data_IF_463395097395
#
_entry.id   IF_463395097395
#
_cell.length_a   1.000
_cell.length_b   1.000
_cell.length_c   1.000
_cell.angle_alpha   90.00
_cell.angle_beta   90.00
_cell.angle_gamma   90.00
#
_symmetry.space_group_name_H-M   'P 1'
#
loop_
_entity.id
_entity.type
_entity.pdbx_description
1 polymer ?
#
# COMPACT_ATOMS: atom_id res chain seq x y z
N UNK A 1 4.43 15.31 24.32
CA UNK A 1 3.34 15.57 23.46
C UNK A 1 2.08 15.72 23.36
N UNK A 2 1.58 16.45 23.04
CA UNK A 2 0.24 17.04 23.00
C UNK A 2 -1.03 16.29 21.91
N UNK A 3 -1.52 15.52 22.23
CA UNK A 3 -2.67 14.77 21.23
C UNK A 3 -3.17 16.06 19.88
N UNK A 4 -3.04 17.12 20.14
CA UNK A 4 -3.05 18.57 19.50
C UNK A 4 -2.58 18.47 18.43
N UNK A 5 -1.28 18.05 18.64
CA UNK A 5 0.34 18.27 17.86
C UNK A 5 0.08 16.89 16.74
N UNK A 6 -0.41 15.94 17.13
CA UNK A 6 -0.84 14.75 16.05
C UNK A 6 -1.73 15.00 15.37
N UNK A 7 -3.05 16.01 15.50
CA UNK A 7 -4.04 15.77 14.60
C UNK A 7 -4.19 17.26 13.74
N UNK A 8 -3.37 18.06 13.98
CA UNK A 8 -2.79 19.54 13.69
C UNK A 8 -1.14 19.45 13.55
N UNK A 9 -0.26 18.68 12.66
CA UNK A 9 0.83 19.13 12.49
C UNK A 9 1.20 20.23 12.22
N UNK A 10 2.33 21.25 12.46
CA UNK A 10 2.65 22.55 11.59
C UNK A 10 3.05 22.02 10.28
N UNK A 11 3.07 23.06 9.48
CA UNK A 11 3.49 22.38 8.13
C UNK A 11 5.00 22.30 8.09
N UNK A 12 5.84 21.57 7.66
CA UNK A 12 7.04 21.17 8.29
C UNK A 12 8.13 22.54 7.25
N UNK A 13 7.60 23.01 5.91
CA UNK A 13 8.16 24.27 5.45
C UNK A 13 6.49 25.06 5.17
N UNK A 14 6.73 26.64 5.24
CA UNK A 14 5.92 27.13 4.07
C UNK A 14 6.33 26.99 2.29
N UNK A 15 5.75 26.38 1.87
CA UNK A 15 5.98 26.00 0.12
C UNK A 15 5.94 27.47 -0.05
N UNK A 16 6.91 27.90 -0.62
CA UNK A 16 6.88 29.51 -1.66
C UNK A 16 5.93 29.04 -2.64
N UNK A 17 5.39 30.13 -2.70
CA UNK A 17 4.23 29.73 -4.03
C UNK A 17 4.59 29.16 -5.26
N UNK A 18 4.12 27.99 -5.82
CA UNK A 18 4.68 27.71 -7.28
C UNK A 18 4.53 28.48 -8.40
N UNK A 19 4.99 29.31 -9.56
CA UNK A 19 4.72 29.96 -10.25
C UNK A 19 3.51 28.89 -10.92
N UNK A 20 2.61 29.57 -11.50
CA UNK A 20 1.48 28.91 -12.51
C UNK A 20 1.56 27.62 -13.39
N UNK A 21 2.67 28.18 -14.27
CA UNK A 21 3.12 27.15 -15.06
C UNK A 21 4.36 25.67 -14.23
N UNK A 22 5.28 25.88 -12.87
CA UNK A 22 5.22 25.05 -12.17
C UNK A 22 4.37 24.29 -11.62
N UNK A 23 3.07 24.85 -11.20
CA UNK A 23 1.78 24.17 -10.82
C UNK A 23 1.14 23.35 -11.37
N UNK A 24 1.17 23.76 -12.65
CA UNK A 24 0.48 23.00 -13.46
C UNK A 24 1.31 21.94 -13.93
N UNK A 25 2.87 21.92 -14.19
CA UNK A 25 3.63 20.63 -14.60
C UNK A 25 3.91 19.84 -13.47
N UNK A 26 3.23 20.00 -12.12
CA UNK A 26 3.12 19.50 -11.13
C UNK A 26 1.94 18.55 -11.27
N UNK A 27 1.09 19.20 -11.39
CA UNK A 27 -0.32 18.49 -11.65
C UNK A 27 -0.16 17.55 -12.65
N UNK A 28 -0.06 17.67 -13.92
CA UNK A 28 0.59 16.55 -14.97
C UNK A 28 1.54 15.56 -14.86
N UNK A 29 2.45 15.99 -13.26
CA UNK A 29 3.15 14.70 -13.08
C UNK A 29 2.80 13.91 -12.31
N UNK A 30 1.63 14.50 -11.42
CA UNK A 30 1.21 13.29 -10.35
C UNK A 30 0.01 12.43 -11.21
N UNK A 31 -0.56 12.77 -12.03
CA UNK A 31 -1.38 12.90 -12.63
C UNK A 31 -0.99 11.32 -13.76
N UNK A 32 0.23 11.69 -14.24
CA UNK A 32 1.11 10.45 -15.29
C UNK A 32 1.51 9.30 -13.83
N UNK A 33 1.90 10.12 -13.15
CA UNK A 33 2.60 9.19 -11.68
C UNK A 33 1.37 8.04 -11.65
N UNK A 34 0.13 8.91 -10.94
CA UNK A 34 -1.04 7.84 -10.66
C UNK A 34 -1.21 6.91 -11.80
N UNK A 35 -1.73 7.49 -12.99
CA UNK A 35 -2.64 6.97 -13.98
C UNK A 35 -1.29 5.57 -14.15
N UNK A 36 0.08 5.61 -14.24
CA UNK A 36 1.12 4.61 -14.25
C UNK A 36 0.98 3.33 -13.28
N UNK A 37 0.96 3.98 -12.33
CA UNK A 37 0.78 3.15 -11.21
C UNK A 37 -0.31 2.71 -10.69
N UNK A 38 -0.72 3.34 -9.56
CA UNK A 38 -2.37 2.87 -8.72
C UNK A 38 -3.85 3.63 -8.45
N UNK A 39 -3.58 4.62 -9.83
CA UNK A 39 -4.68 5.44 -9.78
C UNK A 39 -5.51 4.54 -10.97
N UNK A 40 -4.95 3.88 -11.61
CA UNK A 40 -6.07 3.12 -12.42
C UNK A 40 -6.31 1.41 -12.20
N UNK A 41 -5.61 1.56 -11.14
CA UNK A 41 -5.95 0.20 -10.44
C UNK A 41 -6.81 0.35 -9.25
N UNK A 42 -7.16 1.77 -8.78
CA UNK A 42 -7.98 2.06 -8.06
C UNK A 42 -9.56 1.99 -8.66
N UNK A 43 -9.51 2.75 -10.23
CA UNK A 43 -10.79 2.96 -10.63
C UNK A 43 -10.96 1.21 -11.21
N UNK A 44 -9.85 0.06 -11.29
CA UNK A 44 -10.38 -1.10 -11.74
C UNK A 44 -10.50 -1.58 -10.91
N UNK A 45 -10.46 -1.51 -9.50
CA UNK A 45 -10.77 -2.35 -8.01
C UNK A 45 -12.21 -1.70 -7.81
N UNK A 46 -12.40 -0.56 -8.11
CA UNK A 46 -13.62 -0.26 -8.15
C UNK A 46 -14.83 -0.80 -8.55
N UNK A 47 -14.70 -1.10 -10.40
CA UNK A 47 -15.13 -2.08 -11.45
C UNK A 47 -15.36 -3.20 -10.77
N UNK A 48 -14.08 -3.61 -10.43
CA UNK A 48 -14.32 -4.92 -9.69
C UNK A 48 -15.40 -5.38 -8.41
N UNK A 49 -15.17 -4.45 -7.30
CA UNK A 49 -16.30 -4.47 -6.40
C UNK A 49 -17.72 -4.16 -7.12
N UNK A 50 -17.99 -3.38 -8.22
CA UNK A 50 -19.24 -3.58 -8.42
C UNK A 50 -19.77 -4.47 -9.34
N UNK A 51 -19.00 -5.23 -10.02
CA UNK A 51 -19.02 -6.55 -10.68
C UNK A 51 -19.71 -7.50 -9.62
N UNK A 52 -18.44 -7.86 -8.50
CA UNK A 52 -18.80 -8.81 -7.60
C UNK A 52 -20.02 -8.31 -6.79
N UNK A 53 -20.88 -6.75 -6.75
CA UNK A 53 -21.98 -7.08 -6.16
C UNK A 53 -23.02 -6.81 -6.87
N UNK A 54 -23.04 -6.77 -7.90
CA UNK A 54 -23.95 -7.27 -9.06
C UNK A 54 -23.83 -8.50 -9.24
N UNK A 55 -23.38 -9.55 -8.86
CA UNK A 55 -23.42 -10.57 -9.55
C UNK A 55 -24.33 -11.49 -8.23
N UNK A 56 -25.18 -12.93 -9.16
CA UNK A 56 -25.94 -13.49 -8.37
C UNK A 56 -25.37 -14.26 -6.64
N UNK A 57 -24.36 -14.66 -6.64
CA UNK A 57 -23.82 -15.02 -5.24
C UNK A 57 -23.38 -13.86 -4.35
N UNK A 58 -23.63 -13.47 -3.13
CA UNK A 58 -22.94 -12.99 -2.17
C UNK A 58 -21.58 -12.59 -1.77
N UNK A 59 -21.19 -11.57 -1.93
CA UNK A 59 -20.01 -11.46 -1.76
C UNK A 59 -18.68 -12.07 -0.78
N UNK A 60 -19.06 -12.82 0.38
CA UNK A 60 -18.90 -13.32 1.01
C UNK A 60 -18.72 -14.59 0.97
N UNK A 61 -19.25 -15.48 -0.63
CA UNK A 61 -18.90 -16.57 -1.25
C UNK A 61 -18.22 -16.53 -2.38
N UNK A 62 -17.74 -15.49 -2.93
CA UNK A 62 -16.67 -15.20 -3.90
C UNK A 62 -15.58 -14.56 -3.53
N UNK A 63 -14.39 -15.36 -4.14
CA UNK A 63 -12.86 -15.96 -3.58
C UNK A 63 -12.45 -14.21 -4.67
N UNK A 64 -11.23 -13.72 -4.15
CA UNK A 64 -10.33 -12.76 -5.09
C UNK A 64 -9.09 -13.55 -4.17
N UNK A 65 -8.19 -13.39 -5.45
CA UNK A 65 -6.79 -14.26 -5.15
C UNK A 65 -5.25 -13.29 -5.73
N UNK A 66 -4.69 -13.05 -4.84
CA UNK A 66 -3.72 -11.90 -5.14
C UNK A 66 -2.56 -12.27 -5.68
N UNK A 67 -1.86 -12.92 -5.25
CA UNK A 67 -0.25 -13.88 -5.63
C UNK A 67 -1.02 -14.74 -6.52
N UNK A 68 -1.22 -14.75 -8.01
CA UNK A 68 -1.84 -16.10 -8.77
C UNK A 68 -0.60 -16.93 -10.08
N UNK A 69 -0.62 -18.19 -10.33
CA UNK A 69 0.06 -18.62 -11.11
C UNK A 69 -0.31 -17.73 -11.96
N UNK A 70 0.99 -17.39 -12.95
CA UNK A 70 1.38 -16.72 -14.46
C UNK A 70 0.91 -17.69 -15.63
N UNK A 71 1.74 -18.82 -15.27
CA UNK A 71 1.96 -19.60 -16.31
C UNK A 71 1.95 -21.05 -15.84
N UNK A 72 1.92 -22.14 -16.27
CA UNK A 72 1.52 -23.57 -16.08
C UNK A 72 3.06 -24.13 -15.89
N UNK A 73 4.12 -23.21 -16.40
CA UNK A 73 5.68 -23.93 -16.71
C UNK A 73 6.12 -23.26 -15.46
N UNK A 74 6.89 -23.81 -14.48
CA UNK A 74 7.16 -23.25 -13.49
C UNK A 74 8.37 -22.46 -13.24
N UNK A 75 9.63 -22.63 -14.19
CA UNK A 75 10.03 -21.13 -14.42
C UNK A 75 9.80 -19.89 -14.93
N UNK A 76 8.79 -20.00 -15.55
CA UNK A 76 8.25 -19.16 -16.90
C UNK A 76 7.25 -18.19 -15.75
N UNK A 77 6.82 -19.21 -14.82
CA UNK A 77 5.71 -18.56 -13.95
C UNK A 77 6.68 -17.80 -12.62
N UNK A 78 7.87 -18.20 -12.14
CA UNK A 78 9.07 -17.69 -11.78
C UNK A 78 9.43 -16.06 -12.20
N UNK A 79 9.73 -16.47 -13.56
CA UNK A 79 10.04 -15.22 -14.39
C UNK A 79 9.09 -14.16 -14.38
N UNK A 80 7.77 -14.53 -14.15
CA UNK A 80 6.47 -13.45 -15.01
C UNK A 80 6.33 -12.71 -13.42
N UNK A 81 6.63 -13.98 -12.56
CA UNK A 81 6.56 -13.27 -10.94
C UNK A 81 7.92 -12.15 -10.10
N UNK A 82 8.98 -12.58 -10.65
CA UNK A 82 10.11 -11.56 -10.84
C UNK A 82 9.71 -10.20 -11.32
N UNK A 83 9.07 -10.56 -13.00
CA UNK A 83 8.63 -9.03 -13.60
C UNK A 83 7.85 -8.39 -12.74
N UNK A 84 6.69 -8.93 -12.21
CA UNK A 84 5.84 -8.00 -11.34
C UNK A 84 6.66 -7.43 -10.26
N UNK A 85 7.47 -8.04 -9.27
CA UNK A 85 8.36 -7.54 -8.30
C UNK A 85 9.38 -6.61 -8.93
N UNK A 86 9.98 -6.86 -9.42
CA UNK A 86 10.48 -5.73 -10.93
C UNK A 86 9.96 -4.48 -10.93
N UNK A 87 8.44 -4.28 -11.53
CA UNK A 87 8.24 -3.44 -11.68
C UNK A 87 7.66 -2.31 -10.70
N UNK A 88 6.82 -2.97 -9.45
CA UNK A 88 7.03 -2.72 -8.24
C UNK A 88 7.82 -1.60 -7.82
N UNK A 89 9.45 -2.45 -7.87
CA UNK A 89 10.42 -1.89 -7.31
C UNK A 89 10.84 -0.45 -7.98
N UNK A 90 10.56 -0.62 -9.56
CA UNK A 90 11.18 0.37 -10.98
C UNK A 90 9.33 1.55 -10.20
N UNK A 91 8.53 1.36 -10.28
CA UNK A 91 7.33 2.35 -9.19
C UNK A 91 7.99 3.05 -7.99
N UNK A 92 8.28 2.16 -7.08
CA UNK A 92 8.92 2.96 -6.22
C UNK A 92 10.19 3.86 -6.56
N UNK A 93 11.41 3.44 -7.27
CA UNK A 93 12.55 3.89 -7.75
C UNK A 93 12.05 5.24 -8.46
N UNK A 94 10.67 5.09 -9.48
CA UNK A 94 10.58 6.54 -10.16
C UNK A 94 9.91 7.55 -9.17
N UNK A 95 9.08 6.87 -8.25
CA UNK A 95 8.78 8.09 -7.25
C UNK A 95 9.74 8.64 -6.26
N UNK A 96 11.17 8.25 -5.92
CA UNK A 96 12.27 8.33 -5.02
C UNK A 96 12.83 9.53 -6.10
N UNK A 97 13.38 8.73 -7.26
CA UNK A 97 13.59 9.63 -8.24
C UNK A 97 13.09 11.18 -8.46
N UNK A 98 11.91 11.29 -8.82
CA UNK A 98 11.01 12.44 -8.72
C UNK A 98 11.23 13.58 -7.78
N UNK A 99 11.06 12.84 -7.09
CA UNK A 99 11.20 13.54 -5.36
C UNK A 99 12.82 14.24 -5.01
N UNK A 100 13.67 12.86 -5.51
CA UNK A 100 15.19 14.01 -5.62
C UNK A 100 15.50 14.87 -6.86
N UNK A 101 15.21 14.20 -7.75
CA UNK A 101 15.09 15.83 -9.25
C UNK A 101 14.70 16.54 -9.22
N UNK A 102 13.52 16.75 -7.97
CA UNK A 102 13.21 18.04 -7.23
C UNK A 102 13.83 18.82 -5.67
N UNK A 103 15.04 18.32 -5.76
CA UNK A 103 15.62 18.70 -4.55
C UNK A 103 15.43 17.99 -3.37
N UNK A 104 14.58 17.31 -3.12
CA UNK A 104 13.81 16.18 -1.76
C UNK A 104 14.37 14.61 -1.84
N UNK A 105 16.14 15.01 -1.19
CA UNK A 105 16.52 13.30 -1.68
C UNK A 105 16.15 12.66 -0.34
N UNK A 106 16.51 11.27 -0.99
CA UNK A 106 16.01 9.67 -0.02
C UNK A 106 16.25 10.31 1.54
N UNK A 107 16.82 10.85 1.55
CA UNK A 107 17.31 11.21 3.76
C UNK A 107 16.37 12.06 3.85
N UNK A 108 15.30 12.99 3.29
CA UNK A 108 14.57 13.79 3.50
C UNK A 108 13.38 13.28 3.69
N UNK A 109 12.95 12.06 2.93
CA UNK A 109 11.83 11.55 3.60
C UNK A 109 11.96 10.00 3.98
N UNK A 110 13.21 9.84 4.98
CA UNK A 110 13.11 9.01 5.86
C UNK A 110 13.72 7.63 5.29
N UNK A 111 14.15 7.63 3.89
CA UNK A 111 14.62 6.54 3.02
C UNK A 111 15.52 6.23 2.87
N UNK A 112 16.40 6.61 3.13
CA UNK A 112 18.41 6.48 3.45
C UNK A 112 18.74 5.44 4.17
N UNK A 113 19.54 4.80 3.64
CA UNK A 113 19.75 3.38 4.16
C UNK A 113 20.71 3.29 5.46
N UNK A 114 21.35 4.38 6.22
CA UNK A 114 21.49 4.41 7.57
C UNK A 114 20.42 4.95 8.34
N UNK A 115 19.28 4.91 7.96
CA UNK A 115 17.81 5.31 8.77
C UNK A 115 16.95 3.59 8.81
N UNK A 116 17.47 2.61 7.92
CA UNK A 116 16.67 1.61 7.97
C UNK A 116 16.51 0.79 9.25
N UNK A 117 18.12 0.09 10.10
CA UNK A 117 17.95 0.07 10.84
C UNK A 117 17.16 0.14 12.01
N UNK A 118 16.71 2.00 12.14
CA UNK A 118 16.26 2.62 12.84
C UNK A 118 14.24 2.47 13.09
N UNK A 119 14.31 2.02 11.64
CA UNK A 119 13.37 2.26 11.08
C UNK A 119 12.10 0.68 11.37
N UNK A 120 13.26 -0.75 11.85
CA UNK A 120 13.03 -1.85 11.71
C UNK A 120 12.19 -2.05 12.94
N UNK A 121 12.08 -1.63 14.24
CA UNK A 121 11.49 -1.90 15.33
C UNK A 121 9.99 -1.19 15.51
N UNK A 122 10.22 0.10 15.43
CA UNK A 122 8.99 0.60 14.98
C UNK A 122 8.37 0.24 13.94
N UNK A 123 8.68 -0.29 12.73
CA UNK A 123 7.99 -1.25 11.62
C UNK A 123 7.22 -2.13 12.81
N UNK A 124 7.77 -3.25 13.50
CA UNK A 124 7.43 -4.09 13.73
C UNK A 124 6.41 -3.61 14.88
N UNK A 125 6.31 -2.25 15.89
CA UNK A 125 5.33 -2.08 16.38
C UNK A 125 3.67 -1.59 15.93
N UNK A 126 4.30 -1.39 14.52
CA UNK A 126 3.21 -0.79 13.31
C UNK A 126 2.32 -1.90 12.81
N UNK A 127 3.48 -2.35 12.48
CA UNK A 127 3.22 -4.18 11.88
C UNK A 127 1.96 -4.59 12.71
N UNK A 128 2.29 -4.69 14.39
CA UNK A 128 1.30 -5.36 14.74
C UNK A 128 -0.01 -4.69 15.48
N UNK A 129 -0.01 -2.94 15.87
CA UNK A 129 -1.00 -2.56 15.55
C UNK A 129 -1.79 -1.98 14.66
N UNK A 130 -1.38 -2.49 13.30
CA UNK A 130 -2.41 -2.44 11.85
C UNK A 130 -2.82 -3.79 11.72
N UNK A 131 -2.20 -4.99 12.05
CA UNK A 131 -1.77 -6.25 11.39
C UNK A 131 -3.40 -7.22 12.41
N UNK A 132 -2.93 -6.95 13.45
CA UNK A 132 -3.76 -7.64 14.20
C UNK A 132 -5.18 -7.58 14.43
N UNK A 133 -5.28 -5.64 14.33
CA UNK A 133 -6.68 -5.22 14.17
C UNK A 133 -7.63 -5.08 12.98
N UNK A 134 -6.63 -5.15 12.35
CA UNK A 134 -7.02 -5.48 10.58
C UNK A 134 -7.29 -7.24 10.51
N UNK A 135 -7.02 -7.94 11.00
CA UNK A 135 -7.36 -9.73 10.83
C UNK A 135 -8.77 -9.62 11.74
N UNK A 136 -8.83 -8.84 12.87
CA UNK A 136 -10.46 -9.07 13.49
C UNK A 136 -11.21 -8.25 12.25
N UNK A 137 -11.22 -6.58 11.93
CA UNK A 137 -11.98 -6.10 10.94
C UNK A 137 -12.25 -7.26 9.67
N UNK A 138 -11.39 -7.70 9.26
CA UNK A 138 -11.39 -8.93 7.87
C UNK A 138 -12.46 -10.19 8.38
N UNK A 139 -12.15 -10.42 9.13
CA UNK A 139 -13.29 -11.28 9.85
C UNK A 139 -14.36 -11.01 9.92
N UNK A 140 -14.46 -10.18 11.06
CA UNK A 140 -15.89 -9.25 11.09
C UNK A 140 -16.83 -9.01 9.93
N UNK A 141 -15.89 -7.98 8.83
CA UNK A 141 -16.55 -7.61 7.21
C UNK A 141 -17.22 -8.90 7.04
N UNK A 142 -16.03 -10.21 6.74
CA UNK A 142 -16.62 -11.52 6.03
C UNK A 142 -17.76 -11.78 6.56
N UNK A 143 -18.15 -11.71 8.35
CA UNK A 143 -19.27 -12.47 9.22
C UNK A 143 -20.12 -11.75 8.21
N UNK A 144 -20.37 -10.41 8.18
CA UNK A 144 -21.41 -9.57 8.14
C UNK A 144 -21.62 -9.30 6.06
N UNK A 145 -21.15 -10.29 5.42
CA UNK A 145 -21.42 -10.52 3.96
C UNK A 145 -20.72 -8.82 3.16
N UNK A 146 -19.82 -8.82 3.86
CA UNK A 146 -19.09 -7.04 3.55
C UNK A 146 -17.66 -7.67 2.56
N UNK A 147 -17.26 -8.66 2.65
CA UNK A 147 -16.08 -8.72 2.31
C UNK A 147 -15.96 -9.86 1.38
N UNK A 148 -15.01 -10.20 0.39
CA UNK A 148 -14.99 -11.42 -0.22
C UNK A 148 -13.99 -11.90 0.45
N UNK A 149 -14.12 -13.63 0.10
CA UNK A 149 -12.81 -14.01 0.57
C UNK A 149 -11.51 -13.72 0.13
N UNK A 150 -10.32 -13.60 0.78
CA UNK A 150 -9.15 -13.22 0.17
C UNK A 150 -8.07 -14.26 0.15
N UNK A 151 -7.82 -15.07 -0.70
CA UNK A 151 -6.64 -15.98 -1.19
C UNK A 151 -5.49 -15.48 -0.99
N UNK A 152 -4.22 -14.78 -0.24
CA UNK A 152 -3.38 -13.94 -0.07
C UNK A 152 -1.94 -14.23 -1.09
N UNK A 153 -2.76 -16.29 -1.28
CA UNK A 153 -1.93 -16.61 -2.63
C UNK A 153 -2.77 -17.60 -2.81
N UNK A 154 -2.47 -18.17 -4.05
CA UNK A 154 -2.50 -19.66 -4.90
C UNK A 154 -1.60 -19.80 -5.45
N UNK A 155 -0.04 -19.53 -5.44
CA UNK A 155 1.06 -20.06 -5.78
C UNK A 155 0.98 -21.62 -5.81
N UNK A 156 1.60 -22.34 -6.82
CA UNK A 156 1.59 -23.55 -6.70
C UNK A 156 2.93 -23.86 -5.80
N UNK A 157 3.57 -25.20 -5.17
CA UNK A 157 3.99 -25.16 -4.03
C UNK A 157 5.18 -26.11 -4.92
N UNK A 158 6.22 -24.49 -5.46
CA UNK A 158 7.35 -24.71 -5.96
C UNK A 158 8.73 -24.29 -5.08
N UNK A 159 10.20 -24.71 -4.79
CA UNK A 159 10.79 -23.93 -4.15
C UNK A 159 11.04 -22.38 -3.81
N UNK A 160 10.73 -21.94 -5.01
CA UNK A 160 10.53 -20.29 -4.86
C UNK A 160 9.34 -19.69 -4.61
N UNK A 161 8.25 -20.29 -3.95
CA UNK A 161 6.99 -19.85 -3.76
C UNK A 161 7.15 -18.75 -2.35
N UNK A 162 7.92 -19.40 -1.37
CA UNK A 162 7.86 -18.56 -0.38
C UNK A 162 8.60 -16.91 -0.31
N UNK A 163 9.92 -17.37 -0.66
CA UNK A 163 10.98 -16.27 -1.16
C UNK A 163 10.18 -15.43 -2.17
N UNK A 164 9.30 -15.91 -3.05
CA UNK A 164 8.12 -14.73 -4.21
C UNK A 164 7.72 -14.30 -3.16
N UNK A 165 6.81 -14.86 -2.55
CA UNK A 165 5.78 -13.95 -2.34
C UNK A 165 5.91 -13.14 -0.97
N UNK A 166 8.05 -13.15 0.25
CA UNK A 166 8.43 -12.53 0.30
C UNK A 166 9.06 -11.32 -0.21
N UNK A 167 9.52 -11.42 -1.58
CA UNK A 167 9.46 -10.74 -2.40
C UNK A 167 8.31 -9.54 -2.77
N UNK A 168 7.32 -10.15 -3.50
CA UNK A 168 6.62 -9.38 -3.80
C UNK A 168 5.65 -8.44 -2.46
N UNK A 169 5.61 -9.24 -1.54
CA UNK A 169 5.05 -7.93 -0.14
C UNK A 169 6.46 -6.83 0.20
N UNK A 170 7.26 -7.22 -0.12
CA UNK A 170 8.98 -6.01 0.04
C UNK A 170 8.65 -5.09 -1.34
N UNK A 171 8.42 -5.51 -1.99
CA UNK A 171 8.44 -4.98 -3.43
C UNK A 171 6.83 -3.45 -3.41
N UNK A 172 6.18 -4.59 -2.79
CA UNK A 172 4.15 -3.88 -2.38
C UNK A 172 4.61 -2.67 -1.60
N UNK A 173 4.88 -3.18 -0.52
CA UNK A 173 4.87 -2.13 0.44
C UNK A 173 6.13 -0.90 0.06
N UNK A 174 7.41 -1.35 -0.43
CA UNK A 174 8.20 -0.21 -1.16
C UNK A 174 7.55 0.69 -2.11
N UNK A 175 6.53 0.31 -2.90
CA UNK A 175 5.89 1.46 -4.58
C UNK A 175 4.76 1.79 -3.31
N UNK A 176 3.93 1.24 -2.57
CA UNK A 176 2.87 1.68 -2.23
C UNK A 176 3.17 3.25 -0.87
N UNK A 177 4.39 2.76 0.10
CA UNK A 177 4.73 3.93 0.78
C UNK A 177 5.56 5.19 0.42
N UNK A 178 6.28 4.38 -0.78
CA UNK A 178 7.20 5.76 -1.48
C UNK A 178 5.80 6.11 -2.29
N UNK A 179 5.33 5.89 -3.47
CA UNK A 179 4.66 6.70 -3.75
C UNK A 179 3.18 7.12 -3.04
N UNK A 180 2.59 6.56 -2.67
CA UNK A 180 1.03 6.70 -1.79
C UNK A 180 1.28 7.79 -0.99
N UNK A 181 2.61 7.23 -0.11
CA UNK A 181 2.55 8.67 0.92
C UNK A 181 3.86 9.32 1.05
N UNK A 182 4.96 8.98 0.53
CA UNK A 182 6.02 9.85 0.51
C UNK A 182 5.76 11.06 -0.71
N UNK A 183 5.58 10.17 -1.78
CA UNK A 183 5.48 11.21 -3.03
C UNK A 183 4.51 11.92 -2.57
N UNK A 184 2.56 11.19 -3.29
CA UNK A 184 2.01 11.82 -3.35
C UNK A 184 1.83 12.94 -2.21
N UNK A 185 2.01 13.12 -1.00
CA UNK A 185 1.75 13.97 -0.01
C UNK A 185 2.50 15.01 0.16
N UNK A 186 4.12 14.62 -0.30
CA UNK A 186 4.69 15.85 -0.81
C UNK A 186 4.44 16.78 -1.70
N UNK A 187 4.13 16.13 -2.76
CA UNK A 187 3.37 16.90 -3.75
C UNK A 187 2.31 17.57 -3.82
N UNK A 188 1.31 16.94 -2.93
CA UNK A 188 0.24 17.70 -2.66
C UNK A 188 0.43 18.88 -1.83
N UNK A 189 1.19 19.05 -1.08
CA UNK A 189 1.62 19.94 -0.35
C UNK A 189 2.43 21.23 -0.90
N UNK A 190 3.47 20.29 -1.98
CA UNK A 190 3.87 21.52 -2.81
C UNK A 190 2.88 22.19 -4.01
N UNK A 191 1.79 21.59 -3.85
CA UNK A 191 0.46 22.34 -4.65
C UNK A 191 -0.11 22.82 -3.17
N UNK A 192 0.11 23.07 -2.40
CA UNK A 192 -0.43 24.19 -0.83
C UNK A 192 -1.69 23.21 -0.07
N UNK A 193 -1.94 22.16 -0.87
CA UNK A 193 -2.34 21.15 0.05
C UNK A 193 -2.07 21.35 1.57
N UNK A 194 -3.46 21.33 2.58
CA UNK A 194 -2.91 21.19 4.01
C UNK A 194 -2.49 19.76 4.09
N UNK A 195 -1.35 19.81 5.81
CA UNK A 195 -1.40 18.20 6.06
C UNK A 195 -2.72 17.45 6.18
N UNK A 196 -3.54 17.76 6.44
CA UNK A 196 -4.89 17.06 6.88
C UNK A 196 -5.36 16.66 5.30
N UNK A 197 -5.71 17.71 4.05
CA UNK A 197 -6.39 16.99 3.49
C UNK A 197 -5.11 16.34 2.22
N UNK A 198 -4.04 16.65 2.22
CA UNK A 198 -2.79 15.90 1.54
C UNK A 198 -2.77 14.21 2.22
N UNK A 199 -3.02 14.43 3.76
CA UNK A 199 -3.19 12.92 4.22
C UNK A 199 -4.57 12.46 3.68
N UNK A 200 -5.78 12.96 3.49
CA UNK A 200 -6.58 11.99 3.73
C UNK A 200 -7.08 11.48 1.99
N UNK A 201 -6.57 12.63 1.20
CA UNK A 201 -6.24 11.89 -0.24
C UNK A 201 -5.44 10.64 -0.55
N UNK A 202 -4.46 10.89 0.03
CA UNK A 202 -3.50 9.59 0.21
C UNK A 202 -4.23 8.30 0.57
N UNK A 203 -4.78 8.48 1.73
CA UNK A 203 -5.53 7.51 2.81
C UNK A 203 -6.71 7.02 1.51
N UNK A 204 -7.44 7.57 0.92
CA UNK A 204 -8.44 7.28 -0.06
C UNK A 204 -8.20 6.69 -1.31
N UNK A 205 -6.94 7.26 -1.72
CA UNK A 205 -6.22 6.76 -2.84
C UNK A 205 -5.69 5.38 -2.28
N UNK A 206 -5.02 5.16 -1.76
CA UNK A 206 -4.85 3.78 -0.90
C UNK A 206 -6.18 2.88 -0.47
N UNK A 207 -6.93 2.93 -0.03
CA UNK A 207 -8.45 2.31 0.01
C UNK A 207 -9.06 2.22 -0.91
N UNK A 208 -8.56 3.00 -2.44
CA UNK A 208 -9.74 3.02 -3.74
C UNK A 208 -8.86 1.63 -4.28
N UNK A 209 -7.90 1.43 -4.44
CA UNK A 209 -6.80 0.41 -5.07
C UNK A 209 -7.43 -0.50 -3.90
N UNK A 210 -7.75 -1.09 -3.48
CA UNK A 210 -8.04 -2.03 -2.41
C UNK A 210 -9.32 -2.39 -2.64
N UNK A 211 -10.43 -1.86 -3.37
CA UNK A 211 -12.19 -1.49 -2.78
C UNK A 211 -12.08 -3.77 -3.82
N UNK A 212 -11.45 -3.58 -4.65
CA UNK A 212 -11.58 -5.18 -5.16
C UNK A 212 -11.57 -6.49 -4.37
N UNK A 213 -11.26 -6.17 -2.51
CA UNK A 213 -11.04 -7.60 -1.96
C UNK A 213 -12.64 -7.42 -0.99
N UNK A 214 -13.21 -6.53 -1.10
CA UNK A 214 -14.75 -6.11 -0.71
C UNK A 214 -14.59 -4.10 0.47
N UNK A 215 -15.80 -4.23 0.53
CA UNK A 215 -16.01 -2.99 1.07
C UNK A 215 -14.98 -2.67 2.49
N UNK A 216 -15.06 -3.76 3.56
CA UNK A 216 -13.66 -3.87 4.52
C UNK A 216 -12.43 -3.74 3.84
N UNK A 217 -12.23 -4.27 2.94
CA UNK A 217 -10.49 -4.09 2.54
C UNK A 217 -10.30 -2.75 2.04
N UNK A 218 -11.04 -1.72 1.64
CA UNK A 218 -10.96 -0.59 1.11
C UNK A 218 -10.76 0.06 2.65
N UNK A 219 -12.10 -0.19 3.28
CA UNK A 219 -12.00 0.72 5.00
C UNK A 219 -10.82 0.12 5.41
N UNK A 220 -10.38 -0.77 5.82
CA UNK A 220 -9.26 -1.09 6.15
C UNK A 220 -7.65 -0.16 5.87
N UNK A 221 -7.91 -0.19 4.47
CA UNK A 221 -6.34 0.00 3.69
C UNK A 221 -6.54 1.85 4.02
N UNK A 222 -7.98 2.20 3.91
CA UNK A 222 -8.30 3.76 4.55
C UNK A 222 -7.51 4.23 5.63
N UNK A 223 -7.81 3.44 6.72
CA UNK A 223 -7.45 3.55 7.96
C UNK A 223 -6.07 3.31 8.28
N UNK A 224 -5.30 2.18 7.57
CA UNK A 224 -3.90 2.07 7.57
C UNK A 224 -3.51 3.58 7.23
N UNK A 225 -3.90 3.70 5.86
CA UNK A 225 -3.03 5.05 5.25
C UNK A 225 -3.49 6.60 5.98
N UNK A 226 -4.39 6.55 7.32
CA UNK A 226 -3.97 7.39 8.17
C UNK A 226 -3.10 7.41 8.92
N UNK A 227 -2.82 5.96 9.46
CA UNK A 227 -2.01 6.36 10.69
C UNK A 227 -0.53 6.24 10.02
N UNK A 228 -0.51 5.19 9.09
CA UNK A 228 0.98 5.43 8.62
C UNK A 228 1.33 6.65 8.22
N UNK A 229 0.42 7.36 7.20
CA UNK A 229 0.45 9.10 6.89
C UNK A 229 0.77 10.10 7.63
N UNK A 230 0.03 9.76 8.75
CA UNK A 230 -0.13 10.52 10.14
C UNK A 230 1.53 10.49 10.92
N UNK A 231 1.60 9.37 10.84
CA UNK A 231 3.34 8.67 11.28
C UNK A 231 4.14 9.29 10.55
N UNK A 232 4.59 9.20 8.92
CA UNK A 232 5.12 10.10 8.18
C UNK A 232 5.63 11.50 8.12
N UNK A 233 4.07 12.07 8.07
CA UNK A 233 3.93 13.68 8.66
C UNK A 233 4.63 13.86 9.63
N UNK A 234 4.77 12.90 10.63
CA UNK A 234 5.31 13.79 11.99
C UNK A 234 7.08 13.24 12.23
N UNK A 235 7.24 12.35 11.49
CA UNK A 235 8.45 11.42 11.96
C UNK A 235 9.33 11.76 10.71
N UNK A 236 8.53 11.80 9.53
CA UNK A 236 9.71 11.47 8.26
C UNK A 236 10.51 10.55 8.18
N UNK A 237 9.89 9.93 9.16
CA UNK A 237 10.76 8.32 8.76
C UNK A 237 9.92 7.01 7.50
N UNK A 238 10.53 6.91 6.37
CA UNK A 238 9.78 5.91 5.69
C UNK A 238 9.77 4.79 5.69
N UNK A 239 11.21 4.31 6.40
CA UNK A 239 11.65 2.44 7.13
C UNK A 239 10.83 2.00 7.47
N UNK A 240 9.90 2.84 8.73
CA UNK A 240 9.12 1.98 9.47
C UNK A 240 8.00 1.24 9.20
N UNK A 241 7.29 2.48 7.94
CA UNK A 241 6.00 1.90 7.11
C UNK A 241 6.23 1.04 5.99
N UNK A 242 7.34 0.83 5.59
CA UNK A 242 7.40 -0.13 4.35
C UNK A 242 7.91 -1.52 5.32
N UNK A 243 8.76 -1.20 6.58
CA UNK A 243 8.96 -2.36 7.04
C UNK A 243 7.35 -3.48 7.72
N UNK A 244 6.55 -1.99 8.47
CA UNK A 244 5.51 -2.51 8.69
C UNK A 244 4.81 -3.23 7.54
N UNK A 245 4.21 -2.81 6.78
CA UNK A 245 3.50 -2.94 5.52
C UNK A 245 3.77 -4.38 5.11
N UNK A 246 5.24 -4.54 4.59
CA UNK A 246 6.24 -5.84 4.24
C UNK A 246 5.61 -7.08 5.19
N UNK A 247 5.78 -6.91 6.40
CA UNK A 247 5.65 -7.93 7.60
C UNK A 247 4.34 -8.70 7.41
N UNK A 248 2.94 -6.85 7.38
CA UNK A 248 1.58 -7.65 7.12
C UNK A 248 1.45 -8.43 5.76
N UNK A 249 2.19 -7.69 5.04
CA UNK A 249 1.69 -8.73 3.57
C UNK A 249 2.84 -9.83 3.59
N UNK A 250 3.70 -10.52 4.25
CA UNK A 250 4.75 -11.26 4.72
C UNK A 250 3.68 -12.41 5.46
N UNK A 251 3.29 -12.43 6.21
CA UNK A 251 2.39 -12.56 7.54
C UNK A 251 1.09 -13.25 6.74
N UNK A 252 0.44 -12.18 5.92
CA UNK A 252 -0.74 -12.76 4.83
C UNK A 252 -0.47 -13.79 4.23
N UNK A 253 0.80 -13.39 2.98
CA UNK A 253 0.67 -14.47 2.13
C UNK A 253 1.37 -15.63 2.59
N UNK A 254 2.21 -15.65 3.28
CA UNK A 254 2.59 -17.09 4.15
C UNK A 254 2.07 -18.06 4.75
N UNK A 255 1.48 -16.85 6.12
CA UNK A 255 0.82 -17.21 6.83
C UNK A 255 -0.59 -18.14 6.40
N UNK A 256 -1.21 -17.49 5.44
CA UNK A 256 -2.53 -18.28 4.82
C UNK A 256 -1.92 -19.59 4.23
N UNK A 257 -0.60 -19.47 3.37
CA UNK A 257 0.11 -21.11 2.65
C UNK A 257 -0.24 -21.95 3.95
N UNK A 258 0.43 -21.60 5.37
CA UNK A 258 0.76 -22.96 5.94
C UNK A 258 -0.88 -22.70 6.83
N UNK A 259 -1.95 -22.23 6.74
CA UNK A 259 -2.96 -22.55 7.52
C UNK A 259 -3.98 -23.19 6.95
N UNK A 260 -3.78 -22.52 5.27
CA UNK A 260 -5.04 -23.19 4.46
C UNK A 260 -4.91 -25.08 4.66
N UNK A 261 -6.34 -25.05 4.92
CA UNK A 261 -6.43 -26.43 5.01
C UNK A 261 -6.79 -27.14 6.16
N UNK A 262 -6.02 -26.38 7.31
CA UNK A 262 -6.04 -26.64 8.58
C UNK A 262 -6.97 -25.82 9.36
N UNK A 263 -7.49 -24.87 8.99
CA UNK A 263 -8.78 -24.36 9.92
C UNK A 263 -9.43 -23.83 9.15
N UNK A 264 -10.92 -23.87 9.70
CA UNK A 264 -12.01 -24.07 8.98
C UNK A 264 -12.27 -22.42 8.67
N UNK A 265 -11.80 -21.50 8.70
CA UNK A 265 -12.00 -20.16 8.65
C UNK A 265 -11.44 -19.56 7.37
N UNK A 266 -10.04 -20.82 7.01
CA UNK A 266 -9.66 -20.63 5.53
C UNK A 266 -9.94 -20.93 4.60
N UNK A 267 -10.63 -20.55 3.26
CA UNK A 267 -10.52 -21.36 2.19
C UNK A 267 -9.74 -22.27 2.00
#
# INVERSE_FOLDING_TARGET
MTIRTWLTPPPRRPAEPLDPSDRRALWIEITIVLLVTFGLSGLSSMLSLLESALAPAPLSDQTVALNVPRSSQQFIDLARQLLGIVRLLAWAALGVYLLWRSGIGPRAIGFARDQFRRGLLPGVGLAALIGIPGLGLYLAARAVGLNLTVAPSTLEDYWWRLPALVLWAIANSAAEEVLVVAYLITRLRQLGWSENSSLLASALLRGSYHLYQGVGGGIGNVVMGLVFGRYWQRTSQLWPLVVAHALIDSVAFVGYQALRGHVSWLP
#
